data_IF_080452797071
#
_entry.id   IF_080452797071
#
_cell.length_a   1.000
_cell.length_b   1.000
_cell.length_c   1.000
_cell.angle_alpha   90.00
_cell.angle_beta   90.00
_cell.angle_gamma   90.00
#
_symmetry.space_group_name_H-M   'P 1'
#
loop_
_entity.id
_entity.type
_entity.pdbx_description
1 polymer ?
#
# COMPACT_ATOMS: atom_id res chain seq x y z
N UNK A 1 -14.72 7.15 -7.23
CA UNK A 1 -14.23 7.50 -6.89
C UNK A 1 -12.78 7.63 -5.70
N UNK A 2 -11.68 7.88 -5.38
CA UNK A 2 -10.92 7.58 -4.50
C UNK A 2 -10.20 8.62 -3.74
N UNK A 3 -10.55 8.91 -2.63
CA UNK A 3 -9.86 9.49 -1.23
C UNK A 3 -8.51 9.48 -1.26
N UNK A 4 -7.80 10.51 -1.90
CA UNK A 4 -6.21 11.00 -1.71
C UNK A 4 -5.83 12.06 -0.76
N UNK A 5 -5.31 11.57 0.05
CA UNK A 5 -4.40 12.49 0.66
C UNK A 5 -3.11 13.55 -0.31
N UNK A 6 -2.34 12.63 -1.03
CA UNK A 6 -1.42 13.57 -2.36
C UNK A 6 -0.75 12.61 -3.08
N UNK A 7 -0.08 12.91 -3.93
CA UNK A 7 0.55 12.31 -4.80
C UNK A 7 2.09 12.71 -4.54
N UNK A 8 2.83 11.39 -4.82
CA UNK A 8 4.61 11.84 -5.52
C UNK A 8 5.04 11.73 -6.46
N UNK A 9 5.67 12.31 -7.48
CA UNK A 9 6.30 12.22 -8.52
C UNK A 9 7.73 11.79 -8.37
N UNK A 10 8.17 10.68 -9.19
CA UNK A 10 9.31 10.19 -9.24
C UNK A 10 9.37 9.12 -8.21
N UNK A 11 9.07 9.48 -6.78
CA UNK A 11 9.04 8.49 -6.27
C UNK A 11 10.32 7.18 -6.06
N UNK A 12 11.27 7.09 -5.34
CA UNK A 12 12.33 6.06 -5.20
C UNK A 12 12.62 5.17 -4.48
N UNK A 13 11.27 5.07 -3.17
CA UNK A 13 11.90 4.51 -2.16
C UNK A 13 10.10 2.95 -1.96
N UNK A 14 9.08 3.74 -3.05
CA UNK A 14 8.13 2.83 -2.62
C UNK A 14 7.73 1.78 -3.58
N UNK A 15 8.85 0.69 -4.15
CA UNK A 15 8.63 0.05 -5.15
C UNK A 15 10.13 -0.33 -6.27
N UNK A 16 10.22 -0.61 -7.44
CA UNK A 16 11.07 -0.45 -8.52
C UNK A 16 11.15 0.25 -9.22
N UNK A 17 12.17 1.04 -9.97
CA UNK A 17 12.22 2.20 -10.70
C UNK A 17 12.04 3.31 -9.96
N UNK A 18 11.34 4.10 -11.22
CA UNK A 18 10.47 5.82 -10.35
C UNK A 18 9.33 5.47 -10.56
N UNK A 19 8.52 6.01 -9.78
CA UNK A 19 7.32 5.91 -9.13
C UNK A 19 6.33 6.56 -9.08
N UNK A 20 4.71 7.03 -9.67
CA UNK A 20 4.15 7.82 -9.63
C UNK A 20 3.72 7.33 -8.03
N UNK A 21 3.18 7.99 -6.87
CA UNK A 21 2.77 7.44 -5.45
C UNK A 21 1.59 8.16 -5.43
N UNK A 22 0.78 7.25 -5.22
CA UNK A 22 -0.80 7.87 -4.64
C UNK A 22 -0.84 7.52 -3.22
N UNK A 23 -0.70 8.21 -2.59
CA UNK A 23 -1.30 8.37 -0.81
C UNK A 23 -2.86 8.28 -1.09
N UNK A 24 -2.95 7.34 -0.54
CA UNK A 24 -4.26 7.07 0.27
C UNK A 24 -5.06 7.62 1.48
N UNK A 25 -6.42 8.30 1.66
CA UNK A 25 -6.89 8.45 2.97
C UNK A 25 -7.46 7.16 3.42
N UNK A 26 -7.20 7.13 4.85
CA UNK A 26 -7.57 6.35 5.55
C UNK A 26 -6.88 5.04 6.18
N UNK A 27 -6.74 4.60 7.33
CA UNK A 27 -5.54 3.37 7.71
C UNK A 27 -6.93 3.09 9.64
N UNK A 28 -6.45 1.83 9.50
CA UNK A 28 -6.71 1.08 10.16
C UNK A 28 -5.75 0.54 11.41
N UNK A 29 -4.60 1.27 10.89
CA UNK A 29 -3.49 0.97 12.10
C UNK A 29 -3.53 2.57 12.91
N UNK A 30 -3.26 3.05 14.31
CA UNK A 30 -2.68 3.76 14.77
C UNK A 30 -1.40 3.68 15.00
N UNK A 31 0.13 3.73 14.33
CA UNK A 31 1.05 3.18 14.53
C UNK A 31 1.86 4.73 15.54
N UNK A 32 2.42 3.94 16.28
CA UNK A 32 3.61 5.48 17.39
C UNK A 32 4.51 6.06 16.74
N UNK A 33 4.75 4.99 15.30
CA UNK A 33 6.23 6.07 14.31
C UNK A 33 5.24 6.17 13.18
N UNK A 34 3.86 6.56 12.83
CA UNK A 34 3.73 6.88 11.62
C UNK A 34 4.30 8.28 10.75
N UNK A 35 4.78 8.06 9.91
CA UNK A 35 5.30 9.16 8.84
C UNK A 35 3.78 10.00 8.80
N UNK A 36 2.61 9.29 8.31
CA UNK A 36 1.71 9.95 7.68
C UNK A 36 0.34 9.83 8.66
N UNK A 37 0.54 10.38 9.58
CA UNK A 37 -0.30 10.31 10.90
C UNK A 37 -1.84 11.03 10.28
N UNK A 38 -1.99 11.98 9.59
CA UNK A 38 -2.83 12.96 8.51
C UNK A 38 -3.67 11.99 7.55
N UNK A 39 -2.99 10.82 8.17
CA UNK A 39 -3.46 9.96 6.61
C UNK A 39 -4.41 8.47 6.86
N UNK A 40 -4.41 8.97 8.51
CA UNK A 40 -5.41 7.93 9.38
C UNK A 40 -6.84 8.22 9.55
N UNK A 41 -7.40 9.35 9.52
CA UNK A 41 -8.59 9.24 9.62
C UNK A 41 -9.28 8.92 8.32
N UNK A 42 -10.29 7.70 8.88
CA UNK A 42 -11.29 6.81 7.21
C UNK A 42 -12.48 8.06 7.10
N UNK A 43 -12.57 8.47 6.06
CA UNK A 43 -13.83 9.31 5.04
C UNK A 43 -13.75 10.72 5.51
N UNK A 44 -12.37 10.98 6.49
CA UNK A 44 -11.97 12.34 6.55
C UNK A 44 -11.07 12.62 6.19
N UNK A 45 -10.47 14.11 5.72
CA UNK A 45 -9.10 14.66 5.35
C UNK A 45 -9.42 13.94 4.08
N UNK A 46 -8.31 14.10 3.22
CA UNK A 46 -8.10 14.05 1.56
C UNK A 46 -8.58 14.43 0.78
N UNK A 47 -8.74 14.13 -0.43
CA UNK A 47 -9.45 15.03 -1.11
C UNK A 47 -10.63 13.81 -2.50
N UNK A 48 -11.79 13.49 -2.77
CA UNK A 48 -11.60 13.06 -3.93
C UNK A 48 -11.76 13.28 -4.91
N UNK A 49 -11.02 12.29 -5.81
CA UNK A 49 -10.62 12.20 -7.39
C UNK A 49 -11.32 10.91 -8.00
N UNK A 50 -11.66 11.66 -8.96
CA UNK A 50 -12.21 10.09 -10.02
C UNK A 50 -10.69 9.34 -10.58
N UNK A 51 -10.78 8.18 -10.63
CA UNK A 51 -10.03 7.22 -11.21
C UNK A 51 -9.21 7.95 -12.32
N UNK A 52 -9.97 8.45 -13.40
CA UNK A 52 -9.94 8.58 -14.86
C UNK A 52 -8.68 9.63 -14.69
N UNK A 53 -8.86 10.62 -13.78
CA UNK A 53 -7.43 11.90 -13.22
C UNK A 53 -6.49 11.17 -12.92
N UNK A 54 -6.34 9.99 -12.02
CA UNK A 54 -5.11 9.38 -11.56
C UNK A 54 -4.24 8.86 -12.73
N UNK A 55 -5.51 7.87 -13.45
CA UNK A 55 -5.00 7.59 -15.02
C UNK A 55 -4.23 8.40 -15.76
N UNK A 56 -4.70 9.32 -16.02
CA UNK A 56 -4.76 10.48 -16.83
C UNK A 56 -2.81 10.77 -16.24
N UNK A 57 -3.21 11.04 -15.15
CA UNK A 57 -1.52 11.34 -13.93
C UNK A 57 -0.43 10.26 -14.29
N UNK A 58 -1.06 9.08 -14.44
CA UNK A 58 -0.20 7.80 -14.79
C UNK A 58 0.71 7.71 -16.02
N UNK A 59 -0.39 8.03 -16.69
CA UNK A 59 0.11 8.15 -18.15
C UNK A 59 1.25 9.32 -18.69
N UNK A 60 0.58 10.40 -18.11
CA UNK A 60 1.50 11.57 -18.34
C UNK A 60 2.63 11.59 -17.39
N UNK A 61 2.88 10.59 -16.80
CA UNK A 61 4.37 10.05 -15.97
C UNK A 61 5.30 8.97 -16.29
N UNK A 62 4.38 8.33 -17.41
CA UNK A 62 4.83 6.89 -17.77
C UNK A 62 6.09 7.31 -18.78
N UNK A 63 6.59 8.11 -19.54
CA UNK A 63 8.28 8.76 -19.77
C UNK A 63 9.33 8.08 -19.16
N UNK A 64 8.99 8.69 -17.21
CA UNK A 64 9.84 8.46 -16.73
C UNK A 64 9.98 7.02 -16.04
N UNK A 65 8.62 6.32 -15.98
CA UNK A 65 8.64 4.92 -15.91
C UNK A 65 10.01 4.23 -15.94
N UNK A 66 10.48 4.04 -17.21
CA UNK A 66 11.24 3.48 -17.71
C UNK A 66 11.36 1.82 -17.51
N UNK A 67 11.91 1.15 -17.40
CA UNK A 67 11.38 -0.22 -17.86
C UNK A 67 11.22 -1.30 -16.44
N UNK A 68 11.51 -0.24 -15.26
CA UNK A 68 10.50 -1.13 -14.18
C UNK A 68 9.96 -0.10 -13.34
N UNK A 69 9.69 0.64 -13.31
CA UNK A 69 8.69 1.73 -12.88
C UNK A 69 7.30 1.71 -13.17
N UNK A 70 6.34 2.67 -12.45
CA UNK A 70 5.15 2.74 -12.97
C UNK A 70 4.46 3.46 -11.42
N UNK A 71 3.30 2.88 -11.26
CA UNK A 71 2.50 3.89 -9.87
C UNK A 71 2.36 2.58 -8.59
N UNK A 72 2.42 3.41 -7.23
CA UNK A 72 2.54 2.47 -5.99
C UNK A 72 1.21 3.36 -5.14
N UNK A 73 0.17 2.67 -4.88
CA UNK A 73 -0.87 3.02 -4.22
C UNK A 73 -0.04 2.50 -2.65
N UNK A 74 0.05 3.54 -1.75
CA UNK A 74 0.09 4.15 -0.57
C UNK A 74 -0.29 4.72 0.27
N UNK A 75 0.11 5.69 1.46
CA UNK A 75 -0.47 6.41 2.06
C UNK A 75 -0.65 5.72 3.85
N UNK A 76 -1.81 5.78 4.01
CA UNK A 76 -3.06 5.46 5.35
C UNK A 76 -2.58 3.70 4.86
N UNK A 77 -3.61 2.73 4.60
CA UNK A 77 -3.89 1.44 4.32
C UNK A 77 -4.61 1.64 2.93
N UNK A 78 -3.93 1.47 1.57
CA UNK A 78 -4.77 1.56 -0.03
C UNK A 78 -5.60 0.33 0.17
N UNK A 79 -5.65 -0.98 1.28
CA UNK A 79 -6.85 -1.50 1.10
C UNK A 79 -8.05 -1.10 1.43
N UNK A 80 -8.21 -0.57 2.46
CA UNK A 80 -9.31 0.04 3.35
C UNK A 80 -10.84 1.13 1.65
N UNK A 81 -9.67 1.16 0.58
CA UNK A 81 -10.61 1.30 -0.74
C UNK A 81 -10.18 0.27 -1.83
N UNK A 82 -10.07 -0.63 -1.38
CA UNK A 82 -9.87 -1.84 -2.44
C UNK A 82 -11.16 -2.06 -3.33
N UNK A 83 -12.18 -1.93 -3.38
CA UNK A 83 -13.44 -1.85 -4.24
C UNK A 83 -13.37 -1.05 -5.12
N UNK A 84 -12.63 0.49 -4.85
CA UNK A 84 -12.65 1.70 -5.54
C UNK A 84 -11.63 1.75 -6.81
N UNK A 85 -10.45 0.78 -5.99
CA UNK A 85 -9.03 0.63 -6.52
C UNK A 85 -9.13 -0.29 -7.91
N UNK A 86 -9.88 -1.32 -7.20
CA UNK A 86 -10.07 -2.55 -8.56
C UNK A 86 -10.35 -1.73 -10.13
N UNK A 87 -11.22 -1.42 -10.35
CA UNK A 87 -11.38 -0.55 -11.50
C UNK A 87 -9.79 0.09 -12.91
N UNK A 88 -9.38 0.86 -11.38
CA UNK A 88 -8.48 2.08 -11.69
C UNK A 88 -7.18 0.86 -12.19
N UNK A 89 -7.02 0.07 -11.27
CA UNK A 89 -5.37 -1.10 -11.40
C UNK A 89 -5.80 -1.61 -12.84
N UNK A 90 -7.13 -2.36 -12.77
CA UNK A 90 -7.38 -3.37 -14.28
C UNK A 90 -7.31 -1.99 -15.60
N UNK A 91 -7.76 -0.83 -15.48
CA UNK A 91 -7.11 0.24 -16.24
C UNK A 91 -5.73 0.56 -16.86
N UNK A 92 -5.02 0.83 -15.55
CA UNK A 92 -3.47 0.74 -15.48
C UNK A 92 -2.86 -0.29 -15.95
N UNK A 93 -3.13 -1.70 -16.00
CA UNK A 93 -3.21 -2.73 -16.43
C UNK A 93 -3.17 -2.61 -17.78
N UNK A 94 -4.28 -2.43 -18.38
CA UNK A 94 -4.38 -2.86 -19.86
C UNK A 94 -3.66 -0.98 -20.38
N UNK A 95 -3.01 -0.40 -19.91
CA UNK A 95 -2.18 0.53 -20.45
C UNK A 95 -0.71 0.00 -20.21
N UNK A 96 -0.74 -1.25 -19.65
CA UNK A 96 0.77 -1.90 -19.05
C UNK A 96 1.70 -0.93 -18.21
N UNK A 97 1.34 -0.43 -17.18
CA UNK A 97 1.29 0.56 -16.17
C UNK A 97 1.66 -0.93 -15.00
N UNK A 98 3.38 -0.91 -14.83
CA UNK A 98 3.43 -1.66 -13.68
C UNK A 98 2.86 -1.35 -11.98
N UNK A 99 2.42 -1.96 -11.14
CA UNK A 99 1.54 -1.50 -10.31
C UNK A 99 2.31 -2.41 -9.09
N UNK A 100 2.78 -1.51 -7.84
CA UNK A 100 2.81 -1.89 -6.28
C UNK A 100 1.64 -1.50 -5.07
N UNK A 101 1.75 -2.28 -4.87
CA UNK A 101 0.68 -2.33 -3.05
C UNK A 101 1.90 -1.79 -2.07
N UNK A 102 1.90 -0.66 -1.11
CA UNK A 102 2.02 -0.35 -0.27
C UNK A 102 1.21 -1.49 0.68
N UNK A 103 0.95 -2.17 1.58
CA UNK A 103 0.33 -2.26 2.85
C UNK A 103 0.73 -3.04 4.08
N UNK A 104 0.37 -3.14 5.03
CA UNK A 104 0.29 -3.47 6.31
C UNK A 104 -0.32 -4.77 6.27
N UNK A 105 -1.32 -5.50 5.29
CA UNK A 105 -1.87 -6.54 5.00
C UNK A 105 -2.90 -6.85 5.93
N UNK A 106 -3.45 -6.05 6.44
CA UNK A 106 -4.46 -6.74 7.75
C UNK A 106 -6.02 -6.57 7.61
N UNK A 107 -6.60 -6.13 6.33
CA UNK A 107 -7.39 -6.08 6.07
C UNK A 107 -7.82 -7.04 4.74
N UNK A 108 -8.81 -8.25 4.91
CA UNK A 108 -8.45 -9.45 4.08
C UNK A 108 -10.51 -9.01 4.06
N UNK A 109 -10.79 -9.51 3.00
CA UNK A 109 -12.14 -9.55 2.02
C UNK A 109 -12.11 -9.75 0.72
N UNK A 110 -13.30 -10.16 -0.04
CA UNK A 110 -13.13 -10.28 -1.56
C UNK A 110 -12.10 -9.44 -2.70
N UNK A 111 -12.79 -8.44 -2.22
CA UNK A 111 -12.26 -6.95 -2.69
C UNK A 111 -10.25 -7.13 -3.19
N UNK A 112 -9.93 -7.16 -1.38
CA UNK A 112 -8.44 -7.67 -1.27
C UNK A 112 -7.82 -8.35 -2.00
N UNK A 113 -8.67 -9.51 -1.73
CA UNK A 113 -8.27 -10.79 -2.80
C UNK A 113 -8.13 -10.31 -3.86
N UNK A 114 -9.19 -9.66 -4.59
CA UNK A 114 -9.09 -10.09 -6.42
C UNK A 114 -7.84 -8.55 -6.55
N UNK A 115 -7.65 -7.63 -5.41
CA UNK A 115 -6.94 -6.52 -5.70
C UNK A 115 -5.71 -6.99 -5.52
N UNK A 116 -4.95 -7.95 -4.94
CA UNK A 116 -4.26 -8.68 -4.70
C UNK A 116 -3.84 -9.46 -5.76
N UNK A 117 -4.73 -10.03 -6.39
CA UNK A 117 -4.70 -10.64 -7.68
C UNK A 117 -4.25 -9.68 -8.95
N UNK A 118 -5.03 -8.78 -9.43
CA UNK A 118 -4.33 -7.74 -10.16
C UNK A 118 -2.97 -6.92 -10.03
N UNK A 119 -2.56 -6.92 -8.92
CA UNK A 119 -1.13 -5.87 -8.86
C UNK A 119 0.24 -6.45 -9.15
N UNK A 120 1.09 -6.03 -9.26
CA UNK A 120 2.19 -6.95 -10.28
C UNK A 120 3.17 -6.99 -8.70
N UNK A 121 3.22 -6.21 -7.72
CA UNK A 121 4.14 -6.31 -6.28
C UNK A 121 3.47 -5.89 -4.97
N UNK A 122 3.52 -6.78 -4.01
CA UNK A 122 3.38 -6.02 -2.97
C UNK A 122 4.56 -6.15 -1.82
N UNK A 123 4.27 -3.99 -1.36
CA UNK A 123 5.35 -4.03 -0.53
C UNK A 123 4.80 -3.82 0.75
N UNK A 124 4.90 -5.31 1.54
CA UNK A 124 4.13 -5.46 2.73
C UNK A 124 4.54 -5.67 4.01
N UNK A 125 4.75 -4.15 4.59
CA UNK A 125 4.63 -3.79 6.13
C UNK A 125 4.44 -4.96 7.28
N UNK A 126 5.45 -5.74 7.63
CA UNK A 126 5.71 -6.57 8.65
C UNK A 126 5.91 -5.04 10.42
N UNK A 127 4.98 -5.09 11.20
CA UNK A 127 4.85 -3.96 12.06
C UNK A 127 5.92 -4.49 12.72
N UNK A 128 5.73 -5.83 13.62
CA UNK A 128 6.55 -6.69 14.37
C UNK A 128 5.45 -7.96 13.69
N UNK A 129 6.87 -9.27 14.51
CA UNK A 129 6.47 -10.97 14.03
C UNK A 129 5.98 -11.04 15.77
N UNK A 130 6.32 -10.53 16.89
CA UNK A 130 5.24 -10.80 18.08
C UNK A 130 4.31 -10.46 18.14
N UNK A 131 3.26 -10.87 18.58
CA UNK A 131 1.69 -10.02 18.56
C UNK A 131 1.40 -8.97 19.43
N UNK A 132 2.35 -9.21 20.82
CA UNK A 132 1.94 -8.48 21.71
C UNK A 132 3.15 -6.89 21.47
N UNK A 133 3.87 -7.04 20.59
CA UNK A 133 4.48 -6.57 20.12
C UNK A 133 3.82 -4.96 19.31
N UNK A 134 3.61 -5.98 18.31
CA UNK A 134 3.09 -5.24 17.45
C UNK A 134 1.56 -4.77 17.93
N UNK A 135 0.63 -5.42 19.20
CA UNK A 135 -0.52 -4.30 19.16
C UNK A 135 0.15 -3.11 20.07
N UNK A 136 1.46 -3.17 20.79
CA UNK A 136 1.92 -2.13 21.08
C UNK A 136 2.10 -0.66 20.26
N UNK A 137 2.64 -1.56 19.17
CA UNK A 137 3.40 -0.29 17.78
C UNK A 137 1.73 0.26 17.46
N UNK A 138 0.87 -0.55 16.93
CA UNK A 138 -0.02 -0.41 15.92
C UNK A 138 -1.56 -0.45 16.56
N UNK A 139 -1.78 -0.94 17.70
CA UNK A 139 -2.94 -0.79 18.50
C UNK A 139 -3.99 -2.29 17.89
N UNK A 140 -2.84 -2.71 16.84
CA UNK A 140 -3.82 -4.10 16.34
C UNK A 140 -3.07 -5.45 16.17
N UNK A 141 -3.64 -6.07 16.28
CA UNK A 141 -3.43 -7.88 15.80
C UNK A 141 -2.50 -7.62 14.67
N UNK A 142 -1.77 -8.83 14.36
CA UNK A 142 -0.68 -9.05 13.46
C UNK A 142 -1.30 -10.33 12.62
N UNK A 143 -2.18 -11.25 13.08
CA UNK A 143 -2.36 -12.23 12.52
C UNK A 143 -3.15 -12.21 11.00
N UNK A 144 -3.56 -11.16 10.96
CA UNK A 144 -4.45 -11.12 9.32
C UNK A 144 -2.83 -10.54 8.73
N UNK A 145 -2.22 -9.63 8.65
CA UNK A 145 -0.76 -9.26 8.10
C UNK A 145 -0.19 -10.67 7.69
N UNK A 146 0.18 -11.34 8.60
CA UNK A 146 0.82 -12.87 8.35
C UNK A 146 0.08 -13.75 7.82
N UNK A 147 -1.63 -13.81 7.80
CA UNK A 147 -1.93 -14.71 6.87
C UNK A 147 -2.66 -13.83 5.77
N UNK A 148 -2.13 -13.07 5.09
CA UNK A 148 -1.75 -12.04 3.67
C UNK A 148 -0.83 -12.50 3.05
N UNK A 149 0.94 -12.53 4.12
CA UNK A 149 2.18 -12.94 3.85
C UNK A 149 2.24 -14.11 3.23
N UNK A 150 1.06 -15.37 3.91
CA UNK A 150 1.16 -16.96 3.22
C UNK A 150 0.57 -16.60 1.93
N UNK A 151 -0.87 -16.04 2.11
CA UNK A 151 -1.51 -15.74 1.03
C UNK A 151 -0.51 -15.51 -0.57
N UNK A 152 -0.14 -14.70 -0.27
CA UNK A 152 1.18 -13.62 -1.21
C UNK A 152 1.89 -14.83 -1.75
N UNK A 153 2.49 -15.67 -0.78
CA UNK A 153 3.73 -17.23 -1.09
C UNK A 153 2.56 -17.66 -1.51
N UNK A 154 1.39 -18.35 -1.40
CA UNK A 154 0.88 -19.29 -2.37
C UNK A 154 0.77 -19.30 -3.95
N UNK A 155 0.07 -17.58 -3.72
CA UNK A 155 -0.42 -16.69 -5.07
C UNK A 155 1.40 -16.88 -5.66
N UNK A 156 2.48 -17.00 -5.23
CA UNK A 156 4.12 -16.80 -5.94
C UNK A 156 4.00 -15.33 -6.43
N UNK A 157 2.76 -14.18 -5.85
CA UNK A 157 3.15 -13.06 -6.09
C UNK A 157 4.48 -12.23 -5.55
N UNK A 158 5.19 -11.61 -5.96
CA UNK A 158 6.78 -10.74 -5.84
C UNK A 158 6.33 -9.58 -4.61
N UNK A 159 6.87 -10.29 -3.68
CA UNK A 159 6.42 -9.37 -2.80
C UNK A 159 8.08 -8.75 -2.07
N UNK A 160 8.04 -7.52 -1.40
CA UNK A 160 9.17 -7.20 -0.68
C UNK A 160 8.45 -6.85 1.04
N UNK A 161 9.19 -7.76 2.03
CA UNK A 161 8.84 -7.16 2.96
C UNK A 161 9.80 -6.38 3.62
N UNK A 162 9.00 -5.15 4.46
CA UNK A 162 9.30 -4.12 5.08
C UNK A 162 8.85 -4.52 6.51
N UNK A 163 10.30 -3.71 7.50
CA UNK A 163 10.38 -3.42 8.28
C UNK A 163 10.80 -2.27 9.19
N UNK A 164 10.28 -1.82 9.98
CA UNK A 164 11.04 -0.11 10.81
C UNK A 164 11.31 -0.85 11.65
N UNK A 165 12.83 -0.35 12.31
CA UNK A 165 13.71 -0.61 13.65
C UNK A 165 13.17 0.77 14.49
N UNK A 166 12.54 0.48 15.28
CA UNK A 166 12.10 1.51 16.14
C UNK A 166 12.69 1.35 17.70
N UNK A 167 13.83 1.84 18.12
CA UNK A 167 14.72 1.59 18.99
C UNK A 167 13.84 1.69 20.65
N UNK A 168 14.42 0.56 21.00
CA UNK A 168 13.17 0.06 22.67
C UNK A 168 11.75 -0.78 22.14
N UNK A 169 11.35 -0.82 20.90
CA UNK A 169 9.93 -1.59 20.16
C UNK A 169 10.63 -2.99 19.52
N UNK A 170 10.95 -2.45 18.71
CA UNK A 170 11.40 -3.46 17.53
C UNK A 170 12.50 -4.10 16.97
N UNK A 171 13.95 -3.20 17.77
CA UNK A 171 15.36 -3.55 17.43
C UNK A 171 15.98 -4.70 18.94
N UNK A 172 15.12 -5.32 19.77
CA UNK A 172 15.55 -6.12 20.57
C UNK A 172 16.15 -7.59 20.02
N UNK A 173 16.72 -8.06 20.25
CA UNK A 173 16.93 -9.77 19.24
C UNK A 173 15.51 -10.33 20.14
N UNK A 174 15.16 -11.46 19.24
CA UNK A 174 13.91 -12.33 19.51
C UNK A 174 14.41 -14.04 19.79
#
# INVERSE_FOLDING_TARGET
MLRIHSFESMGTFDGPGLRLVVFLQGCNFQCLYCANPDTIPIGQGGKLIEEGEVLRRALSERPFFGKRGGITFSGGEPTVQAEALIPLCRQLKAEGIHICLDSQGSIRNRYVDELLSIVDMVLLDCKHILPEAHRRLTTQSNANTLATAEQLRQMGKPVRMRYVLVPGYSDQPE
#
